data_IF_575370935685
#
_entry.id   IF_575370935685
#
_cell.length_a   1.000
_cell.length_b   1.000
_cell.length_c   1.000
_cell.angle_alpha   90.00
_cell.angle_beta   90.00
_cell.angle_gamma   90.00
#
_symmetry.space_group_name_H-M   'P 1'
#
loop_
_entity.id
_entity.type
_entity.pdbx_description
1 polymer ?
#
# COMPACT_ATOMS: atom_id res chain seq x y z
N UNK A 1 28.96 7.00 42.90
CA UNK A 1 27.82 6.76 43.33
C UNK A 1 26.41 6.87 42.24
N UNK A 2 26.74 6.35 41.16
CA UNK A 2 25.30 7.34 39.97
C UNK A 2 23.92 6.27 40.94
N UNK A 3 23.27 6.96 41.07
CA UNK A 3 21.99 7.07 41.57
C UNK A 3 21.20 6.13 40.38
N UNK A 4 20.31 5.00 40.72
CA UNK A 4 19.83 4.47 39.92
C UNK A 4 18.44 4.97 39.48
N UNK A 5 18.58 6.33 38.54
CA UNK A 5 16.97 6.49 38.66
C UNK A 5 16.30 5.78 37.91
N UNK A 6 15.05 5.36 38.57
CA UNK A 6 13.76 5.11 38.85
C UNK A 6 12.45 5.99 38.48
N UNK A 7 12.00 5.86 37.15
CA UNK A 7 10.55 6.49 37.58
C UNK A 7 9.25 5.72 37.44
N UNK A 8 9.07 5.52 38.48
CA UNK A 8 7.79 4.96 39.12
C UNK A 8 6.36 5.78 38.17
N UNK A 9 5.85 4.84 36.90
CA UNK A 9 4.65 5.34 36.59
C UNK A 9 3.37 4.54 36.66
N UNK A 10 2.32 4.65 37.38
CA UNK A 10 1.53 3.87 37.54
C UNK A 10 1.76 1.84 37.70
N UNK A 11 1.51 1.22 36.63
CA UNK A 11 1.58 -0.43 36.60
C UNK A 11 3.28 -0.68 36.24
N UNK A 12 3.98 -0.04 35.79
CA UNK A 12 5.23 0.53 35.54
C UNK A 12 6.09 0.80 36.12
N UNK A 13 7.49 0.32 35.86
CA UNK A 13 9.09 1.48 36.41
C UNK A 13 9.92 1.06 35.58
N UNK A 14 10.14 2.61 34.99
CA UNK A 14 10.99 3.35 33.77
C UNK A 14 12.22 3.10 34.62
N UNK A 15 13.48 2.22 34.27
CA UNK A 15 15.25 1.83 34.80
C UNK A 15 15.57 2.67 33.34
N UNK A 16 16.07 3.93 33.96
CA UNK A 16 16.85 4.75 32.56
C UNK A 16 18.52 4.33 32.76
N UNK A 17 18.84 4.12 33.59
CA UNK A 17 20.11 3.20 33.23
C UNK A 17 20.06 2.10 32.71
N UNK A 18 19.23 0.70 32.61
CA UNK A 18 19.22 -0.01 31.62
C UNK A 18 18.81 -0.01 30.45
N UNK A 19 17.85 1.33 29.96
CA UNK A 19 17.06 1.76 29.43
C UNK A 19 15.57 0.69 29.39
N UNK A 20 15.37 0.24 30.56
CA UNK A 20 14.10 -0.84 30.03
C UNK A 20 12.97 -0.25 30.86
N UNK A 21 11.79 -0.87 30.70
CA UNK A 21 10.84 -0.92 31.85
C UNK A 21 10.48 -2.67 32.46
N UNK A 22 10.12 -1.96 33.54
CA UNK A 22 9.79 -3.37 34.45
C UNK A 22 8.14 -3.01 34.19
N UNK A 23 7.20 -4.18 34.42
CA UNK A 23 5.72 -4.63 34.62
C UNK A 23 5.47 -5.98 34.61
N UNK A 24 4.76 -5.90 36.14
CA UNK A 24 3.91 -7.67 36.41
C UNK A 24 5.06 -8.69 36.36
N UNK A 25 6.70 -8.52 36.30
CA UNK A 25 7.39 -9.88 36.35
C UNK A 25 7.96 -9.81 34.49
N UNK A 26 7.49 -8.97 33.74
CA UNK A 26 8.39 -8.50 32.23
C UNK A 26 9.14 -7.35 32.04
N UNK A 27 10.06 -7.72 31.40
CA UNK A 27 10.91 -6.51 31.29
C UNK A 27 11.28 -6.30 29.89
N UNK A 28 11.02 -5.19 29.49
CA UNK A 28 10.78 -4.46 28.19
C UNK A 28 12.34 -3.80 27.89
N UNK A 29 12.62 -3.88 26.98
CA UNK A 29 14.11 -3.40 26.27
C UNK A 29 13.37 -1.74 25.67
N UNK A 30 14.37 -0.68 25.72
CA UNK A 30 13.68 0.56 25.05
C UNK A 30 15.05 0.61 24.28
N UNK A 31 15.36 1.39 23.13
CA UNK A 31 16.86 2.17 22.75
C UNK A 31 16.85 3.33 23.57
N UNK A 32 18.12 3.83 23.08
CA UNK A 32 18.14 5.15 24.15
C UNK A 32 17.17 6.37 23.76
N UNK A 33 17.08 6.58 22.46
CA UNK A 33 16.00 7.29 22.26
C UNK A 33 14.46 7.44 22.55
N UNK A 34 14.23 6.21 22.27
CA UNK A 34 12.80 5.86 23.55
C UNK A 34 12.74 5.97 24.92
N UNK A 35 13.88 5.91 25.67
CA UNK A 35 14.29 5.91 27.02
C UNK A 35 14.08 7.39 27.50
N UNK A 36 14.58 8.08 26.19
CA UNK A 36 14.81 9.35 26.48
C UNK A 36 13.54 10.09 26.19
N UNK A 37 13.00 9.88 25.19
CA UNK A 37 11.50 10.56 24.97
C UNK A 37 10.68 10.34 26.40
N UNK A 38 10.61 8.80 26.84
CA UNK A 38 9.64 8.38 27.91
C UNK A 38 10.04 9.39 28.82
N UNK A 39 11.16 9.15 29.67
CA UNK A 39 12.02 10.34 30.11
C UNK A 39 11.27 11.27 30.77
N UNK A 40 11.42 11.95 29.41
CA UNK A 40 11.01 13.72 29.72
C UNK A 40 9.28 13.80 29.83
N UNK A 41 8.41 12.76 29.27
CA UNK A 41 7.01 12.87 29.09
C UNK A 41 7.21 12.47 30.64
N UNK A 42 7.63 11.62 31.57
CA UNK A 42 7.18 11.04 33.17
C UNK A 42 7.65 12.09 33.64
N UNK A 43 8.72 12.95 33.46
CA UNK A 43 9.05 13.48 34.79
C UNK A 43 7.88 14.90 34.60
N UNK A 44 7.31 15.21 33.63
CA UNK A 44 6.79 16.35 33.30
C UNK A 44 5.16 15.49 33.12
N UNK A 45 4.44 14.83 34.24
CA UNK A 45 3.37 14.07 33.50
C UNK A 45 2.03 14.86 32.86
N UNK A 46 1.96 15.97 33.71
CA UNK A 46 0.61 17.09 33.13
C UNK A 46 0.92 18.44 32.34
N UNK A 47 2.66 18.26 31.88
CA UNK A 47 3.14 19.16 30.72
C UNK A 47 2.66 18.40 29.07
N UNK A 48 2.81 19.45 28.23
CA UNK A 48 2.66 19.24 26.91
C UNK A 48 3.94 19.82 26.08
N UNK A 49 4.55 18.82 25.44
CA UNK A 49 6.03 18.73 25.08
C UNK A 49 5.50 19.11 23.75
N UNK A 50 5.79 20.34 22.96
CA UNK A 50 6.43 20.05 21.14
C UNK A 50 6.89 18.99 20.66
N UNK A 51 6.95 18.65 19.41
CA UNK A 51 7.70 17.99 18.24
C UNK A 51 9.09 18.66 18.96
N UNK A 52 9.37 19.79 18.33
CA UNK A 52 10.25 20.75 19.15
C UNK A 52 11.46 20.27 20.30
N UNK A 53 10.49 20.47 21.26
CA UNK A 53 11.25 19.90 22.61
C UNK A 53 11.17 18.67 22.88
N UNK A 54 10.69 17.91 21.96
CA UNK A 54 11.13 16.36 22.07
C UNK A 54 12.30 16.04 21.76
N UNK A 55 12.18 16.49 20.25
CA UNK A 55 13.23 16.54 19.18
C UNK A 55 14.99 16.83 20.39
N UNK A 56 14.99 18.32 20.66
CA UNK A 56 16.06 18.68 21.13
C UNK A 56 16.75 18.05 22.48
N UNK A 57 15.69 16.99 23.39
CA UNK A 57 16.16 16.55 24.56
C UNK A 57 16.47 14.86 24.01
N UNK A 58 15.84 14.36 23.21
CA UNK A 58 15.73 12.61 22.69
C UNK A 58 17.01 12.91 21.84
N UNK A 59 17.43 13.58 20.92
CA UNK A 59 18.16 13.60 20.02
C UNK A 59 19.76 14.55 20.14
N UNK A 60 20.79 14.31 19.75
CA UNK A 60 22.02 14.83 20.13
C UNK A 60 21.81 15.71 19.24
N UNK A 61 22.53 17.27 19.58
CA UNK A 61 22.63 18.83 18.17
C UNK A 61 23.19 18.40 17.40
N UNK A 62 24.06 17.14 16.90
CA UNK A 62 25.16 17.09 15.95
C UNK A 62 24.43 16.48 14.64
N UNK A 63 23.39 16.17 14.90
CA UNK A 63 22.58 15.44 13.64
C UNK A 63 21.51 16.09 13.24
N UNK A 64 21.41 17.05 11.85
CA UNK A 64 20.34 17.19 11.19
C UNK A 64 18.95 16.67 11.21
N UNK A 65 18.21 16.68 11.98
CA UNK A 65 17.27 15.65 12.52
C UNK A 65 16.17 16.75 12.18
N UNK A 66 15.45 16.05 11.06
CA UNK A 66 13.56 17.64 11.50
C UNK A 66 12.78 16.51 12.37
N UNK A 67 12.06 17.40 12.90
CA UNK A 67 11.25 17.25 13.45
C UNK A 67 9.93 16.10 13.09
N UNK A 68 10.04 15.94 12.04
CA UNK A 68 8.82 14.73 11.43
C UNK A 68 9.63 13.49 11.80
N UNK A 69 11.18 13.30 12.59
CA UNK A 69 11.04 11.75 13.06
C UNK A 69 10.63 12.05 14.57
N UNK A 70 10.44 12.82 15.02
CA UNK A 70 9.64 13.00 16.68
C UNK A 70 7.82 11.96 16.23
N UNK A 71 7.03 12.28 16.08
CA UNK A 71 6.00 11.25 15.25
C UNK A 71 5.92 9.70 15.46
N UNK A 72 7.59 9.81 14.60
CA UNK A 72 7.65 8.41 14.18
C UNK A 72 7.96 7.44 15.31
N UNK A 73 9.43 8.49 16.16
CA UNK A 73 9.69 7.42 17.38
C UNK A 73 8.53 7.37 18.23
N UNK A 74 7.87 8.51 18.60
CA UNK A 74 6.60 8.31 19.39
C UNK A 74 5.74 7.15 18.97
N UNK A 75 5.26 6.93 17.57
CA UNK A 75 4.81 5.94 17.22
C UNK A 75 5.36 4.29 17.85
N UNK A 76 6.55 4.63 17.41
CA UNK A 76 7.37 2.87 17.37
C UNK A 76 7.35 2.46 19.26
N UNK A 77 7.43 3.81 19.97
CA UNK A 77 7.40 3.64 21.52
C UNK A 77 6.50 3.17 21.95
N UNK A 78 4.99 3.25 21.48
CA UNK A 78 3.85 3.46 22.03
C UNK A 78 3.49 2.22 21.49
N UNK A 79 3.50 1.42 19.97
CA UNK A 79 3.63 0.32 19.78
C UNK A 79 4.05 -0.66 20.64
N UNK A 80 5.16 -0.43 21.26
CA UNK A 80 6.40 -1.42 22.40
C UNK A 80 5.73 -1.07 23.44
N UNK A 81 5.06 -0.24 24.38
CA UNK A 81 4.36 -0.46 25.10
C UNK A 81 2.69 -0.46 25.25
N UNK A 82 2.21 -0.55 24.20
CA UNK A 82 0.95 -1.61 24.14
C UNK A 82 0.62 -2.51 23.98
N UNK A 83 2.41 -3.64 23.03
CA UNK A 83 2.59 -5.10 23.32
C UNK A 83 1.88 -5.18 24.93
N UNK A 84 2.74 -4.64 25.57
CA UNK A 84 2.98 -4.92 27.45
C UNK A 84 1.41 -4.44 28.54
N UNK A 85 0.51 -3.52 27.70
CA UNK A 85 -0.64 -3.38 27.90
C UNK A 85 -0.03 -2.03 28.78
N UNK A 86 0.59 -1.30 28.25
CA UNK A 86 1.36 -0.15 28.52
C UNK A 86 0.43 0.87 28.16
N UNK A 87 -0.28 2.12 28.29
CA UNK A 87 -1.06 3.23 27.87
C UNK A 87 -0.04 4.68 28.67
N UNK A 88 0.98 5.01 28.29
CA UNK A 88 1.53 6.49 28.80
C UNK A 88 1.63 7.36 28.15
N UNK A 89 1.77 7.77 26.68
CA UNK A 89 1.41 8.58 25.86
C UNK A 89 0.29 9.23 25.29
N UNK A 90 0.10 10.49 25.67
CA UNK A 90 -1.43 11.33 25.11
C UNK A 90 -0.83 12.30 24.18
N UNK A 91 -1.45 12.07 23.04
CA UNK A 91 -1.14 13.27 21.92
C UNK A 91 -2.06 14.31 22.21
N UNK A 92 -1.71 15.72 22.00
CA UNK A 92 -2.74 16.85 22.24
C UNK A 92 -2.64 17.27 21.16
N UNK A 93 -3.38 17.12 19.82
CA UNK A 93 -3.87 17.57 18.53
C UNK A 93 -2.96 19.48 18.70
N UNK A 94 -2.20 19.59 17.51
CA UNK A 94 -1.90 20.77 17.23
C UNK A 94 -0.50 20.93 18.24
N UNK A 95 -0.25 20.57 19.62
CA UNK A 95 0.65 21.09 20.48
C UNK A 95 2.05 20.23 20.79
N UNK A 96 1.38 18.70 20.75
CA UNK A 96 2.59 17.91 20.89
C UNK A 96 2.19 16.83 21.76
N UNK A 97 3.05 16.06 22.68
CA UNK A 97 2.73 14.35 23.67
C UNK A 97 3.28 15.01 24.72
N UNK A 98 2.11 14.46 25.58
CA UNK A 98 1.92 14.32 27.16
C UNK A 98 2.39 13.09 27.91
N UNK A 99 2.54 12.53 28.91
CA UNK A 99 2.14 11.68 29.61
C UNK A 99 0.41 11.21 29.76
N UNK A 100 -0.09 9.98 29.95
CA UNK A 100 -1.24 9.70 30.38
C UNK A 100 -1.88 9.92 31.46
N UNK A 101 -2.58 10.43 31.21
CA UNK A 101 -3.32 10.75 32.81
C UNK A 101 -4.97 10.18 33.16
N UNK A 102 -5.29 9.53 32.21
CA UNK A 102 -6.42 7.98 32.81
C UNK A 102 -6.18 6.91 32.55
N UNK A 103 -6.75 6.17 33.10
CA UNK A 103 -6.95 4.58 32.30
C UNK A 103 -7.92 4.52 31.89
N UNK A 104 -7.45 4.17 30.66
CA UNK A 104 -8.63 3.28 29.82
C UNK A 104 -7.91 1.72 29.70
N UNK A 105 -8.97 0.91 30.18
CA UNK A 105 -8.82 -0.37 30.21
C UNK A 105 -8.56 -1.19 28.86
N UNK A 106 -7.60 -1.79 28.82
CA UNK A 106 -7.37 -2.55 27.14
C UNK A 106 -8.20 -3.80 26.78
N UNK A 107 -8.76 -3.45 25.88
CA UNK A 107 -9.47 -4.57 25.52
C UNK A 107 -8.43 -5.71 25.33
N UNK A 108 -8.72 -6.91 25.20
CA UNK A 108 -8.09 -8.38 25.42
C UNK A 108 -8.80 -9.24 24.51
N UNK A 109 -9.15 -9.44 22.98
CA UNK A 109 -9.71 -10.45 22.29
C UNK A 109 -9.82 -11.90 22.71
N UNK A 110 -10.57 -12.50 22.95
CA UNK A 110 -10.59 -14.09 23.29
C UNK A 110 -11.57 -14.28 21.83
N UNK A 111 -10.65 -15.81 21.68
CA UNK A 111 -10.87 -16.72 20.66
C UNK A 111 -11.83 -17.71 21.44
N UNK A 112 -12.97 -17.76 20.64
CA UNK A 112 -13.84 -19.04 20.82
C UNK A 112 -13.32 -20.31 20.04
N UNK A 113 -12.95 -21.32 20.42
CA UNK A 113 -13.25 -22.62 20.08
C UNK A 113 -14.55 -23.40 20.31
N UNK A 114 -14.81 -23.86 19.22
CA UNK A 114 -16.66 -24.96 19.49
C UNK A 114 -16.05 -26.50 19.04
N UNK A 115 -16.10 -26.99 19.54
CA UNK A 115 -16.08 -29.05 19.12
C UNK A 115 -17.21 -29.31 18.76
N UNK A 116 -17.33 -30.09 18.23
CA UNK A 116 -18.57 -30.86 17.26
C UNK A 116 -18.91 -32.24 18.47
N UNK A 117 -20.02 -32.26 18.44
CA UNK A 117 -20.76 -33.70 18.78
C UNK A 117 -22.01 -33.98 17.87
N UNK A 118 -22.56 -35.21 17.32
CA UNK A 118 -23.17 -35.56 16.56
C UNK A 118 -24.71 -36.33 17.24
N UNK A 119 -25.77 -36.16 16.66
CA UNK A 119 -27.16 -36.23 16.67
C UNK A 119 -27.88 -36.65 15.78
N UNK A 120 -28.39 -37.68 14.41
CA UNK A 120 -29.02 -38.07 14.00
C UNK A 120 -30.06 -37.45 14.12
N UNK A 121 -31.15 -37.17 13.05
CA UNK A 121 -32.12 -38.04 12.20
C UNK A 121 -32.67 -36.97 11.00
N UNK A 122 -32.50 -37.26 9.37
CA UNK A 122 -32.81 -37.21 8.75
C UNK A 122 -34.79 -37.00 8.43
N UNK A 123 -34.94 -35.98 7.68
CA UNK A 123 -36.19 -36.83 6.38
C UNK A 123 -36.97 -35.28 6.18
N UNK A 124 -36.82 -34.43 5.71
CA UNK A 124 -37.97 -33.81 4.84
C UNK A 124 -37.38 -32.80 4.05
N UNK A 125 -36.66 -32.39 3.10
CA UNK A 125 -36.41 -32.14 1.68
C UNK A 125 -36.91 -30.65 1.88
N UNK A 126 -35.95 -29.82 0.72
CA UNK A 126 -35.73 -28.86 0.41
C UNK A 126 -35.32 -27.79 1.12
N UNK A 127 -34.27 -26.65 0.74
CA UNK A 127 -34.18 -25.66 0.63
C UNK A 127 -32.91 -25.25 2.02
N UNK A 128 -31.86 -26.41 1.82
CA UNK A 128 -30.38 -25.49 2.27
C UNK A 128 -29.53 -26.37 1.97
N UNK A 129 -29.52 -25.80 0.44
CA UNK A 129 -28.10 -25.96 0.16
C UNK A 129 -26.89 -25.58 0.70
N UNK A 130 -26.05 -26.69 1.38
CA UNK A 130 -24.67 -25.92 1.87
C UNK A 130 -24.22 -24.93 1.18
N UNK A 131 -24.45 -23.69 1.53
CA UNK A 131 -24.18 -22.41 1.66
C UNK A 131 -22.22 -22.67 1.66
N UNK A 132 -21.85 -23.42 1.26
CA UNK A 132 -20.12 -23.24 0.87
C UNK A 132 -20.12 -21.67 0.72
N UNK A 133 -19.89 -21.03 1.85
CA UNK A 133 -19.12 -19.61 1.74
C UNK A 133 -18.48 -19.67 0.61
N UNK A 134 -17.85 -19.88 -0.42
CA UNK A 134 -17.22 -19.23 -1.38
C UNK A 134 -16.65 -18.00 -1.59
N UNK A 135 -16.12 -17.13 -1.12
CA UNK A 135 -15.95 -15.77 -0.78
C UNK A 135 -15.98 -14.92 -2.73
N UNK A 136 -17.15 -14.65 -2.67
CA UNK A 136 -17.24 -13.73 -3.68
C UNK A 136 -16.19 -13.54 -4.65
N UNK A 137 -15.49 -14.47 -5.72
CA UNK A 137 -14.41 -14.87 -6.77
C UNK A 137 -15.48 -14.04 -7.81
N UNK A 138 -15.71 -12.94 -8.66
CA UNK A 138 -15.79 -13.09 -9.83
C UNK A 138 -15.63 -13.32 -10.88
N UNK A 139 -16.10 -13.83 -11.67
CA UNK A 139 -15.72 -14.69 -13.00
C UNK A 139 -14.38 -13.87 -13.56
N UNK A 140 -13.51 -14.83 -13.83
CA UNK A 140 -12.14 -13.99 -14.42
C UNK A 140 -12.74 -13.40 -15.91
N UNK A 141 -12.77 -12.05 -16.19
CA UNK A 141 -13.05 -11.22 -17.74
C UNK A 141 -11.81 -12.37 -18.40
N UNK A 142 -12.79 -12.51 -20.03
CA UNK A 142 -11.74 -12.60 -20.94
C UNK A 142 -10.86 -11.31 -21.42
N UNK A 143 -9.94 -11.24 -21.72
CA UNK A 143 -8.95 -10.04 -21.32
C UNK A 143 -7.45 -10.13 -22.46
N UNK A 144 -7.42 -9.63 -23.34
CA UNK A 144 -6.14 -9.43 -24.06
C UNK A 144 -5.53 -8.07 -24.49
N UNK A 145 -4.27 -7.87 -24.53
CA UNK A 145 -3.58 -6.45 -25.24
C UNK A 145 -3.28 -6.21 -26.53
N UNK A 146 -4.16 -5.18 -26.94
CA UNK A 146 -4.50 -5.08 -28.41
C UNK A 146 -3.38 -4.13 -28.92
N UNK A 147 -2.77 -4.59 -29.94
CA UNK A 147 -1.64 -3.29 -30.54
C UNK A 147 -2.53 -2.67 -31.59
N UNK A 148 -2.80 -1.46 -31.11
CA UNK A 148 -3.76 -0.28 -31.94
C UNK A 148 -3.15 0.03 -33.05
N UNK A 149 -1.85 0.82 -32.95
CA UNK A 149 -1.06 0.71 -33.50
C UNK A 149 0.26 0.96 -33.36
N UNK A 150 1.55 1.11 -34.30
CA UNK A 150 2.87 1.12 -33.79
C UNK A 150 3.19 1.03 -32.56
N UNK A 151 2.83 1.84 -31.85
CA UNK A 151 3.10 3.14 -30.30
C UNK A 151 2.19 2.47 -29.39
N UNK A 152 0.94 2.38 -29.68
CA UNK A 152 -0.36 2.27 -28.83
C UNK A 152 -1.14 1.25 -28.83
N UNK A 153 -1.28 0.91 -27.54
CA UNK A 153 -1.59 -0.66 -26.78
C UNK A 153 -2.58 -0.05 -26.12
N UNK A 154 -3.97 -1.36 -26.02
CA UNK A 154 -4.77 -1.40 -25.22
C UNK A 154 -5.83 -2.34 -24.82
N UNK A 155 -6.12 -2.05 -23.81
CA UNK A 155 -6.79 -3.27 -23.25
C UNK A 155 -8.17 -3.59 -24.06
N UNK A 156 -8.39 -5.07 -24.43
CA UNK A 156 -9.65 -5.36 -24.98
C UNK A 156 -11.13 -4.85 -24.99
N UNK A 157 -10.85 -4.52 -23.68
CA UNK A 157 -12.27 -3.95 -22.94
C UNK A 157 -12.48 -2.73 -23.00
N UNK A 158 -11.28 -1.98 -23.35
CA UNK A 158 -11.19 -0.39 -23.11
C UNK A 158 -12.31 0.19 -24.57
N UNK A 159 -12.92 1.27 -23.89
CA UNK A 159 -13.29 2.02 -25.01
C UNK A 159 -12.17 2.67 -26.13
N UNK A 160 -12.76 2.47 -27.16
CA UNK A 160 -11.81 2.95 -28.90
C UNK A 160 -11.82 4.30 -28.24
N UNK A 161 -10.39 4.72 -29.37
CA UNK A 161 -9.60 5.88 -29.04
C UNK A 161 -8.73 6.44 -30.42
N UNK A 162 -9.14 7.36 -30.67
CA UNK A 162 -8.79 8.26 -31.88
C UNK A 162 -7.86 9.53 -31.56
N UNK A 163 -6.56 8.93 -31.81
CA UNK A 163 -5.31 9.91 -31.48
C UNK A 163 -5.07 10.16 -32.93
N UNK A 164 -4.54 11.69 -33.10
CA UNK A 164 -3.78 12.06 -34.08
C UNK A 164 -2.01 11.37 -34.15
N UNK A 165 -1.67 11.09 -35.14
CA UNK A 165 -0.39 10.16 -35.16
C UNK A 165 0.82 11.14 -34.94
N UNK A 166 0.68 12.34 -35.37
CA UNK A 166 1.43 13.32 -35.28
C UNK A 166 2.08 14.31 -34.21
N UNK A 167 1.13 13.71 -33.09
CA UNK A 167 2.00 14.15 -31.48
C UNK A 167 2.37 12.76 -30.88
N UNK A 168 2.09 12.06 -31.68
CA UNK A 168 3.09 10.66 -31.20
C UNK A 168 4.32 10.59 -31.16
N UNK A 169 5.43 10.01 -30.25
CA UNK A 169 6.57 10.36 -30.24
C UNK A 169 7.25 8.45 -30.66
N UNK A 170 7.52 8.41 -31.79
CA UNK A 170 8.11 7.58 -32.30
C UNK A 170 9.07 6.19 -31.10
N UNK A 171 9.80 6.92 -30.63
CA UNK A 171 10.56 6.44 -29.19
C UNK A 171 9.32 6.11 -27.94
N UNK A 172 7.91 6.45 -27.51
CA UNK A 172 7.31 6.49 -26.93
C UNK A 172 6.37 4.87 -27.05
N UNK A 173 6.02 3.93 -26.26
CA UNK A 173 4.97 3.07 -26.40
C UNK A 173 3.69 3.54 -25.33
N UNK A 174 2.71 4.23 -25.95
CA UNK A 174 1.94 4.33 -24.65
C UNK A 174 0.86 2.86 -24.37
N UNK A 175 -0.14 2.94 -23.86
CA UNK A 175 -0.73 2.04 -23.23
C UNK A 175 -1.78 3.22 -22.84
N UNK A 176 -2.98 2.96 -23.26
CA UNK A 176 -4.35 3.51 -22.95
C UNK A 176 -5.61 2.62 -22.71
N UNK A 177 -5.97 2.96 -21.44
CA UNK A 177 -7.27 1.97 -21.06
C UNK A 177 -8.17 3.04 -20.71
N UNK A 178 -9.56 3.11 -21.10
CA UNK A 178 -10.54 3.67 -21.09
C UNK A 178 -11.95 3.05 -20.49
N UNK A 179 -12.54 2.96 -19.32
CA UNK A 179 -13.09 2.20 -18.80
C UNK A 179 -14.87 3.95 -18.25
N UNK A 180 -15.27 2.89 -18.27
CA UNK A 180 -16.38 3.90 -17.57
C UNK A 180 -16.30 5.03 -16.69
N UNK A 181 -15.43 4.86 -15.67
CA UNK A 181 -15.21 5.18 -14.04
C UNK A 181 -13.57 5.53 -14.26
N UNK A 182 -12.35 5.51 -15.04
CA UNK A 182 -11.36 5.37 -15.07
C UNK A 182 -11.14 5.71 -16.50
N UNK A 183 -9.66 6.73 -17.02
CA UNK A 183 -9.16 6.33 -17.82
C UNK A 183 -8.17 6.40 -16.97
N UNK A 184 -6.89 5.24 -17.89
CA UNK A 184 -5.69 5.12 -17.23
C UNK A 184 -4.42 5.37 -18.55
N UNK A 185 -4.06 6.33 -18.56
CA UNK A 185 -2.57 6.73 -19.51
C UNK A 185 -1.19 6.35 -18.52
N UNK A 186 -0.84 5.40 -19.67
CA UNK A 186 0.63 5.14 -19.34
C UNK A 186 1.49 5.23 -20.65
N UNK A 187 2.82 5.21 -20.45
CA UNK A 187 3.90 5.75 -21.33
C UNK A 187 4.79 5.08 -20.86
N UNK A 188 5.92 4.38 -21.57
CA UNK A 188 6.99 4.12 -21.41
C UNK A 188 7.97 4.11 -22.67
N UNK A 189 9.22 4.81 -22.28
CA UNK A 189 10.12 5.93 -23.12
C UNK A 189 11.05 4.76 -23.28
N UNK A 190 11.40 4.27 -24.67
CA UNK A 190 12.39 3.83 -25.14
C UNK A 190 13.51 4.08 -25.62
N UNK A 191 14.63 3.57 -25.40
CA UNK A 191 16.12 3.75 -25.36
C UNK A 191 16.31 2.53 -25.47
N UNK A 192 17.53 2.24 -26.91
CA UNK A 192 18.20 0.69 -27.15
C UNK A 192 16.82 -0.51 -26.89
N UNK A 193 15.76 -0.07 -28.08
CA UNK A 193 14.72 -1.13 -27.46
C UNK A 193 14.45 -1.45 -25.90
N UNK A 194 14.89 -0.47 -25.14
CA UNK A 194 14.40 -1.04 -24.22
C UNK A 194 13.47 0.28 -22.95
N UNK A 195 12.68 -0.32 -22.09
CA UNK A 195 12.10 1.25 -21.58
C UNK A 195 12.68 1.70 -19.93
N UNK A 196 13.44 2.67 -20.68
CA UNK A 196 14.21 3.19 -19.55
C UNK A 196 13.19 3.89 -18.12
N UNK A 197 12.05 4.56 -19.02
CA UNK A 197 11.79 5.63 -17.69
C UNK A 197 9.77 5.22 -17.93
N UNK A 198 9.21 4.82 -17.30
CA UNK A 198 7.62 4.50 -17.28
C UNK A 198 7.05 6.47 -16.55
N UNK A 199 5.62 6.32 -17.14
CA UNK A 199 4.78 7.53 -16.88
C UNK A 199 3.24 6.45 -16.81
N UNK A 200 2.84 7.06 -15.57
CA UNK A 200 1.72 6.27 -15.13
C UNK A 200 0.55 7.53 -15.08
N UNK A 201 -0.49 7.74 -15.38
CA UNK A 201 -1.43 8.66 -14.93
C UNK A 201 -2.77 8.04 -15.00
N UNK A 202 -3.05 8.38 -13.73
CA UNK A 202 -4.87 7.85 -13.91
C UNK A 202 -5.82 8.79 -13.62
N UNK A 203 -6.92 8.78 -14.42
CA UNK A 203 -7.84 10.22 -14.36
C UNK A 203 -9.79 9.00 -13.66
N UNK A 204 -9.29 9.73 -13.05
CA UNK A 204 -10.88 9.49 -12.01
C UNK A 204 -12.28 10.07 -13.11
N UNK A 205 -13.27 9.71 -13.67
CA UNK A 205 -14.53 9.73 -14.37
C UNK A 205 -15.80 9.74 -13.66
N UNK A 206 -16.20 10.80 -13.18
CA UNK A 206 -17.43 10.93 -12.67
C UNK A 206 -18.68 11.11 -13.21
N UNK A 207 -18.76 11.64 -14.54
CA UNK A 207 -19.72 11.76 -15.57
C UNK A 207 -18.88 11.25 -16.80
N UNK A 208 -20.18 10.22 -17.17
CA UNK A 208 -19.99 9.08 -18.32
C UNK A 208 -19.87 9.77 -19.96
N UNK A 209 -20.35 11.30 -19.80
CA UNK A 209 -20.70 11.80 -20.61
C UNK A 209 -19.33 12.57 -21.60
N UNK A 210 -18.49 12.96 -20.73
CA UNK A 210 -17.13 13.82 -21.08
C UNK A 210 -16.28 13.60 -21.90
N UNK A 211 -16.47 14.60 -22.77
CA UNK A 211 -15.43 14.17 -24.05
C UNK A 211 -13.98 14.34 -23.71
N UNK A 212 -13.46 13.09 -23.67
CA UNK A 212 -11.96 13.19 -23.51
C UNK A 212 -10.75 13.14 -24.33
N UNK A 213 -10.37 14.73 -24.21
CA UNK A 213 -9.35 14.85 -24.96
C UNK A 213 -7.89 14.04 -24.90
N UNK A 214 -7.85 13.27 -25.47
CA UNK A 214 -7.01 12.47 -25.13
C UNK A 214 -5.81 13.04 -25.67
N UNK A 215 -5.32 13.57 -26.78
CA UNK A 215 -4.45 14.30 -28.03
C UNK A 215 -3.51 15.40 -26.34
N UNK A 216 -4.50 16.00 -26.38
CA UNK A 216 -4.10 17.05 -24.94
C UNK A 216 -3.06 16.03 -24.34
N UNK A 217 -4.08 14.95 -23.82
CA UNK A 217 -3.23 14.38 -22.39
C UNK A 217 -2.14 13.92 -22.69
N UNK A 218 -1.93 13.00 -23.90
CA UNK A 218 -0.61 12.81 -24.37
C UNK A 218 0.76 13.60 -24.63
N UNK A 219 0.04 14.84 -25.19
CA UNK A 219 1.18 15.90 -25.85
C UNK A 219 1.66 16.64 -23.55
N UNK A 220 0.92 16.08 -22.83
CA UNK A 220 1.71 16.42 -21.43
C UNK A 220 2.46 15.40 -20.81
N UNK A 221 3.16 14.18 -21.28
CA UNK A 221 4.15 13.93 -20.51
C UNK A 221 5.24 13.76 -20.35
N UNK A 222 5.28 13.33 -18.97
CA UNK A 222 6.65 13.80 -18.33
C UNK A 222 7.42 12.59 -17.46
N UNK A 223 8.22 12.26 -17.63
CA UNK A 223 8.80 11.16 -17.46
C UNK A 223 9.92 11.27 -15.97
N UNK A 224 9.34 10.53 -15.15
CA UNK A 224 9.44 11.36 -13.36
C UNK A 224 9.95 9.82 -13.24
N UNK A 225 10.19 8.66 -13.45
CA UNK A 225 10.30 7.30 -12.78
C UNK A 225 10.54 6.42 -13.54
N UNK A 226 12.56 6.39 -13.23
CA UNK A 226 13.17 5.61 -14.27
C UNK A 226 13.22 4.59 -13.59
N UNK A 227 13.78 3.48 -14.20
CA UNK A 227 14.02 2.03 -13.76
C UNK A 227 14.96 1.91 -12.65
N UNK A 228 14.36 1.38 -11.57
CA UNK A 228 15.28 1.72 -10.33
C UNK A 228 16.38 0.75 -10.82
N UNK A 229 17.51 1.14 -9.77
CA UNK A 229 19.14 0.30 -10.05
C UNK A 229 18.97 -0.75 -9.53
N UNK A 230 19.11 -1.50 -10.14
CA UNK A 230 19.23 -3.25 -10.07
C UNK A 230 19.41 -4.35 -11.45
N UNK A 231 19.31 -5.68 -11.15
CA UNK A 231 19.46 -6.22 -12.70
C UNK A 231 18.08 -6.36 -12.71
N UNK A 232 17.78 -6.20 -14.59
CA UNK A 232 16.58 -6.25 -14.71
C UNK A 232 15.85 -8.25 -14.76
N UNK A 233 14.85 -8.52 -14.33
CA UNK A 233 14.80 -10.05 -14.47
C UNK A 233 14.31 -10.13 -16.15
N UNK A 234 15.10 -10.75 -16.66
CA UNK A 234 14.36 -11.47 -17.85
C UNK A 234 14.11 -12.59 -17.52
N UNK A 235 12.98 -13.10 -18.68
CA UNK A 235 11.78 -13.57 -18.44
C UNK A 235 12.25 -14.99 -18.58
N UNK A 236 13.57 -15.41 -18.59
CA UNK A 236 14.01 -17.09 -18.82
C UNK A 236 14.61 -17.37 -17.79
N UNK A 237 15.55 -16.76 -16.95
CA UNK A 237 16.40 -16.89 -15.56
C UNK A 237 15.80 -18.12 -14.69
N UNK A 238 15.67 -19.35 -15.09
CA UNK A 238 16.29 -20.35 -13.93
C UNK A 238 16.92 -20.14 -13.09
N UNK A 239 17.23 -18.95 -12.08
CA UNK A 239 17.37 -18.92 -10.94
C UNK A 239 17.12 -18.34 -9.46
N UNK A 240 16.25 -18.58 -8.88
CA UNK A 240 16.14 -17.81 -7.78
C UNK A 240 15.87 -16.41 -7.25
N UNK A 241 14.70 -16.42 -6.74
CA UNK A 241 14.45 -15.49 -5.72
C UNK A 241 13.85 -14.37 -5.83
N UNK A 242 13.98 -13.52 -4.61
CA UNK A 242 12.95 -12.48 -4.09
C UNK A 242 13.41 -11.22 -5.25
N UNK A 243 12.16 -10.93 -5.70
CA UNK A 243 12.11 -9.43 -6.41
C UNK A 243 11.53 -8.43 -5.93
N UNK A 244 11.71 -7.42 -6.63
CA UNK A 244 10.83 -6.20 -6.42
C UNK A 244 9.77 -6.13 -7.70
N UNK A 245 8.36 -5.12 -7.66
CA UNK A 245 7.80 -4.64 -8.34
C UNK A 245 7.69 -3.46 -8.27
N UNK A 246 7.77 -1.74 -8.71
CA UNK A 246 7.47 -0.65 -8.13
C UNK A 246 6.90 0.14 -9.32
N UNK A 247 5.81 1.06 -8.95
CA UNK A 247 5.31 2.18 -9.62
C UNK A 247 4.89 3.35 -9.12
N UNK A 248 4.97 4.14 -10.26
CA UNK A 248 4.76 5.67 -9.51
C UNK A 248 4.10 6.16 -10.80
N UNK A 249 2.35 6.64 -9.59
CA UNK A 249 1.11 6.96 -10.61
C UNK A 249 0.74 8.23 -9.51
N UNK A 250 0.31 9.40 -11.23
CA UNK A 250 -0.61 10.13 -10.82
C UNK A 250 -1.73 10.27 -11.32
N UNK A 251 -2.61 10.93 -9.80
CA UNK A 251 -3.86 10.63 -10.28
C UNK A 251 -4.41 12.47 -9.98
N UNK A 252 -5.80 12.08 -10.74
CA UNK A 252 -6.06 13.16 -11.57
C UNK A 252 -7.62 12.84 -11.22
N UNK A 253 -8.61 14.29 -11.10
CA UNK A 253 -9.74 13.46 -11.52
C UNK A 253 -10.16 14.82 -13.10
N UNK A 254 -11.33 14.33 -13.85
CA UNK A 254 -11.58 14.95 -15.10
C UNK A 254 -12.26 16.60 -14.52
N UNK A 255 -13.18 15.79 -13.87
CA UNK A 255 -14.60 17.03 -13.09
C UNK A 255 -13.95 17.76 -12.25
N UNK A 256 -13.02 17.54 -11.53
CA UNK A 256 -12.47 18.53 -10.45
C UNK A 256 -10.54 18.80 -10.75
N UNK A 257 -10.10 19.88 -11.23
CA UNK A 257 -9.35 19.97 -11.54
C UNK A 257 -8.24 21.07 -10.52
N UNK A 258 -8.98 20.85 -9.18
CA UNK A 258 -8.73 21.36 -7.84
C UNK A 258 -8.09 19.33 -7.39
N UNK A 259 -8.29 18.60 -7.67
CA UNK A 259 -7.92 17.10 -6.94
C UNK A 259 -6.72 16.54 -7.76
N UNK A 260 -5.59 16.61 -6.83
CA UNK A 260 -4.14 15.75 -7.19
C UNK A 260 -4.04 15.18 -6.46
N UNK A 261 -3.46 13.91 -6.80
CA UNK A 261 -2.89 12.79 -5.70
C UNK A 261 -1.59 11.85 -6.74
N UNK A 262 -0.88 11.21 -5.81
CA UNK A 262 0.06 10.92 -5.82
C UNK A 262 0.35 9.15 -5.13
N UNK A 263 0.28 8.20 -6.19
CA UNK A 263 0.35 6.51 -5.56
C UNK A 263 1.81 6.20 -5.92
N UNK A 264 2.41 5.75 -4.89
CA UNK A 264 3.88 4.71 -5.18
C UNK A 264 3.48 3.35 -4.43
N UNK A 265 3.38 2.35 -5.44
CA UNK A 265 3.32 0.79 -5.23
C UNK A 265 4.34 -0.11 -5.22
N UNK A 266 4.53 -0.70 -4.11
CA UNK A 266 5.57 -1.46 -4.33
C UNK A 266 4.79 -2.97 -3.70
N UNK A 267 5.93 -3.90 -4.78
CA UNK A 267 5.52 -5.51 -4.34
C UNK A 267 7.29 -6.20 -4.04
N UNK A 268 6.66 -6.84 -2.89
CA UNK A 268 8.40 -7.61 -2.45
C UNK A 268 7.83 -8.79 -2.55
N UNK A 269 8.34 -9.76 -3.78
CA UNK A 269 7.76 -10.60 -4.27
C UNK A 269 8.61 -12.04 -4.08
N UNK A 270 8.09 -12.97 -3.84
CA UNK A 270 8.88 -14.09 -3.19
C UNK A 270 8.86 -15.37 -4.22
N UNK A 271 9.04 -15.99 -4.83
CA UNK A 271 8.65 -17.00 -5.78
C UNK A 271 8.70 -18.47 -5.01
N UNK A 272 7.50 -19.17 -5.27
CA UNK A 272 7.53 -20.42 -4.03
C UNK A 272 8.08 -21.51 -4.78
N UNK A 273 7.51 -21.59 -6.42
CA UNK A 273 7.25 -22.65 -6.92
C UNK A 273 6.90 -22.27 -8.55
N UNK A 274 6.62 -22.81 -9.63
CA UNK A 274 6.88 -22.60 -10.91
C UNK A 274 5.62 -21.44 -11.31
N UNK A 275 4.13 -20.87 -10.40
CA UNK A 275 3.37 -20.24 -10.76
C UNK A 275 2.49 -20.20 -9.18
N UNK A 276 3.43 -20.08 -8.22
CA UNK A 276 2.74 -19.58 -6.82
C UNK A 276 4.22 -18.54 -6.00
N UNK A 277 3.21 -17.68 -5.85
CA UNK A 277 4.21 -16.60 -5.30
C UNK A 277 3.06 -16.49 -3.97
N UNK A 278 4.48 -15.59 -3.03
CA UNK A 278 4.12 -14.48 -1.94
C UNK A 278 4.23 -12.96 -2.65
N UNK A 279 3.40 -12.10 -1.90
CA UNK A 279 3.84 -10.66 -2.46
C UNK A 279 3.69 -9.95 -1.13
N UNK A 280 4.57 -8.91 -0.38
CA UNK A 280 4.22 -8.20 0.63
C UNK A 280 3.96 -6.46 -0.24
N UNK A 281 2.30 -6.44 -0.14
CA UNK A 281 2.12 -5.05 -1.16
C UNK A 281 2.31 -4.02 -0.06
N UNK A 282 3.05 -2.71 -0.42
CA UNK A 282 3.11 -1.49 0.33
C UNK A 282 2.77 -0.47 -0.53
N UNK A 283 1.26 0.17 -0.99
CA UNK A 283 0.78 0.98 -1.55
C UNK A 283 1.12 2.34 -0.49
N UNK A 284 1.81 3.50 -0.65
CA UNK A 284 1.81 4.94 -0.41
C UNK A 284 0.75 5.65 -1.25
N UNK A 285 -0.49 6.68 -0.42
CA UNK A 285 -0.97 7.89 -1.39
C UNK A 285 -0.80 8.83 -0.40
N UNK A 286 -1.13 9.90 -0.96
CA UNK A 286 -1.42 11.20 -1.04
C UNK A 286 -2.08 12.01 -2.00
N UNK A 287 -3.37 12.43 -1.35
CA UNK A 287 -4.41 13.34 -2.14
C UNK A 287 -4.78 14.71 -1.67
N UNK A 288 -5.38 15.57 -2.35
CA UNK A 288 -5.78 16.92 -1.94
C UNK A 288 -6.68 17.03 -0.84
N UNK A 289 -7.36 15.96 -0.84
CA UNK A 289 -8.90 15.84 0.17
C UNK A 289 -8.36 15.09 1.72
N UNK A 290 -6.73 14.85 1.68
CA UNK A 290 -5.77 14.16 2.60
C UNK A 290 -4.85 14.77 3.57
N UNK A 291 -4.65 15.25 4.07
CA UNK A 291 -3.61 16.32 4.93
C UNK A 291 -2.81 15.24 5.68
N UNK A 292 -1.48 15.27 5.19
CA UNK A 292 -0.84 14.06 5.04
C UNK A 292 -0.81 13.29 4.25
N UNK A 293 -0.59 11.74 4.68
CA UNK A 293 -0.59 10.29 3.61
C UNK A 293 -1.02 9.47 3.89
N UNK A 294 -1.47 8.49 3.49
CA UNK A 294 -1.67 6.97 4.05
C UNK A 294 -0.96 5.88 3.43
N UNK A 295 -0.72 5.02 4.01
CA UNK A 295 -0.40 4.03 3.38
C UNK A 295 -1.19 2.52 3.52
N UNK A 296 -0.87 1.70 2.49
CA UNK A 296 -1.66 0.18 2.84
C UNK A 296 -0.88 -0.83 2.57
N UNK A 297 -0.68 -1.56 3.92
CA UNK A 297 0.34 -2.85 3.41
C UNK A 297 -0.60 -4.25 3.50
N UNK A 298 -0.06 -5.27 2.92
CA UNK A 298 -0.90 -6.11 2.62
C UNK A 298 0.19 -7.68 2.31
N UNK A 299 -0.20 -9.26 2.75
CA UNK A 299 0.30 -9.93 3.07
C UNK A 299 -0.44 -10.74 1.05
N UNK A 300 0.30 -10.77 0.24
CA UNK A 300 -0.72 -11.39 -1.14
C UNK A 300 -0.29 -13.24 -1.08
N UNK A 301 -0.92 -14.20 -1.42
CA UNK A 301 -0.71 -15.21 -2.12
C UNK A 301 -0.82 -14.95 -3.38
N UNK A 302 0.01 -15.46 -4.66
CA UNK A 302 -0.65 -14.76 -5.93
C UNK A 302 -0.31 -16.43 -6.40
N UNK A 303 -1.11 -16.79 -7.60
CA UNK A 303 -1.18 -18.01 -8.69
C UNK A 303 -1.36 -17.50 -10.16
N UNK A 304 -0.52 -18.27 -10.67
CA UNK A 304 -0.12 -17.12 -12.12
C UNK A 304 -0.85 -18.72 -13.07
N UNK A 305 -1.41 -18.23 -14.07
CA UNK A 305 -1.63 -18.99 -15.28
C UNK A 305 -1.41 -18.28 -16.37
N UNK A 306 -0.34 -18.64 -17.32
CA UNK A 306 0.33 -18.04 -18.82
C UNK A 306 -1.30 -18.27 -19.51
N UNK A 307 -1.57 -17.36 -20.03
CA UNK A 307 -2.98 -17.64 -21.29
C UNK A 307 -1.81 -18.18 -22.41
N UNK A 308 -2.66 -19.39 -23.06
CA UNK A 308 -1.86 -19.65 -24.78
C UNK A 308 -2.63 -18.91 -25.71
N UNK A 309 -2.17 -19.07 -26.72
CA UNK A 309 -2.25 -18.82 -28.33
C UNK A 309 -3.02 -17.44 -27.95
N UNK A 310 -1.90 -16.19 -27.67
CA UNK A 310 -2.05 -14.72 -27.78
C UNK A 310 -0.68 -14.31 -28.50
N UNK A 311 -0.91 -13.18 -28.73
CA UNK A 311 0.24 -12.50 -29.73
C UNK A 311 0.93 -11.77 -28.56
N UNK A 312 0.43 -11.21 -27.40
CA UNK A 312 1.08 -10.66 -26.52
C UNK A 312 1.25 -11.67 -25.68
N UNK A 313 2.55 -11.69 -24.81
CA UNK A 313 2.94 -12.61 -23.67
C UNK A 313 1.75 -12.35 -22.55
N UNK A 314 0.99 -13.35 -22.59
CA UNK A 314 -0.27 -12.54 -21.16
C UNK A 314 -0.17 -13.85 -19.83
N UNK A 315 0.00 -13.12 -19.02
CA UNK A 315 -0.67 -13.60 -17.60
C UNK A 315 -1.62 -13.35 -16.75
N UNK A 316 -2.35 -14.35 -16.35
CA UNK A 316 -3.60 -14.35 -15.07
C UNK A 316 -2.85 -14.22 -13.72
N UNK A 317 -2.87 -13.14 -13.04
CA UNK A 317 -2.57 -13.91 -11.72
C UNK A 317 -3.62 -13.35 -10.77
N UNK A 318 -3.93 -15.01 -9.97
CA UNK A 318 -5.29 -14.89 -8.87
C UNK A 318 -4.61 -14.57 -7.51
N UNK A 319 -5.37 -13.37 -7.08
CA UNK A 319 -4.42 -12.68 -6.08
C UNK A 319 -5.15 -13.02 -4.74
N UNK A 320 -5.28 -13.27 -3.41
CA UNK A 320 -5.64 -13.42 -2.55
C UNK A 320 -5.10 -13.24 -1.35
N UNK A 321 -5.44 -12.36 -0.43
CA UNK A 321 -5.05 -12.07 0.77
C UNK A 321 -4.39 -13.26 2.03
N UNK A 322 -3.50 -13.32 2.16
CA UNK A 322 -3.11 -14.04 3.03
C UNK A 322 -3.42 -14.26 4.43
N UNK A 323 -4.23 -14.92 5.09
CA UNK A 323 -4.91 -14.70 5.93
C UNK A 323 -4.20 -15.19 7.26
N UNK A 324 -3.50 -16.46 6.73
CA UNK A 324 -2.36 -16.93 8.11
C UNK A 324 -1.64 -15.65 8.56
N UNK A 325 -1.45 -14.79 7.44
CA UNK A 325 -0.64 -13.86 7.95
C UNK A 325 -0.55 -12.79 8.27
N UNK A 326 -2.21 -12.73 8.74
CA UNK A 326 -3.20 -11.48 9.50
C UNK A 326 -1.88 -11.09 10.64
N UNK A 327 -0.92 -10.75 10.79
CA UNK A 327 0.02 -10.16 11.92
C UNK A 327 -0.06 -8.32 11.65
N UNK A 328 0.29 -7.85 12.49
CA UNK A 328 -0.09 -6.18 12.50
C UNK A 328 0.07 -5.36 10.93
N UNK A 329 1.05 -6.43 10.18
CA UNK A 329 1.48 -5.85 8.80
C UNK A 329 -0.08 -5.66 8.29
N UNK A 330 -0.87 -6.36 7.70
CA UNK A 330 -1.98 -6.05 7.01
C UNK A 330 -2.75 -5.13 7.39
N UNK A 331 -2.95 -4.19 6.72
CA UNK A 331 -4.28 -3.01 6.83
C UNK A 331 -3.89 -1.89 6.60
N UNK A 332 -4.72 -0.89 6.43
CA UNK A 332 -4.73 0.46 6.02
C UNK A 332 -3.60 1.61 7.43
N UNK A 333 -2.31 1.78 7.32
CA UNK A 333 -1.57 3.00 7.96
C UNK A 333 -2.06 4.14 7.76
N UNK A 334 -3.05 4.96 8.29
CA UNK A 334 -3.42 6.98 8.06
C UNK A 334 -2.36 7.51 8.77
N UNK A 335 -1.23 8.28 8.06
CA UNK A 335 -0.47 9.23 8.59
C UNK A 335 -0.89 10.43 8.51
N UNK A 336 -2.22 11.00 8.70
CA UNK A 336 -3.04 12.76 8.34
C UNK A 336 -4.25 12.52 9.01
N UNK A 337 -5.15 13.07 8.66
CA UNK A 337 -6.31 13.33 8.46
C UNK A 337 -7.04 13.58 7.12
N UNK A 338 -8.60 13.07 6.66
CA UNK A 338 -9.48 13.47 5.60
C UNK A 338 -9.87 15.20 6.03
N UNK A 339 -9.85 16.28 5.20
CA UNK A 339 -9.30 17.77 5.34
C UNK A 339 -11.05 17.84 4.35
N UNK A 340 -10.90 17.04 3.14
CA UNK A 340 -12.12 17.15 3.06
C UNK A 340 -12.66 16.02 1.60
N UNK A 341 -13.91 15.15 2.36
CA UNK A 341 -14.35 13.94 1.66
C UNK A 341 -14.74 14.35 0.49
N UNK A 342 -15.00 15.12 -0.14
CA UNK A 342 -15.27 15.45 -1.82
C UNK A 342 -14.02 15.48 -2.68
N UNK A 343 -12.52 15.77 -2.01
CA UNK A 343 -11.67 15.18 -2.65
C UNK A 343 -10.82 14.18 -2.32
N UNK A 344 -11.49 13.37 -1.92
CA UNK A 344 -10.93 12.19 -2.12
C UNK A 344 -11.72 10.93 -2.96
N UNK A 345 -10.49 10.41 -4.05
CA UNK A 345 -10.79 9.20 -4.77
C UNK A 345 -9.81 8.19 -4.88
N UNK A 346 -8.76 8.21 -4.18
CA UNK A 346 -7.81 7.71 -3.87
C UNK A 346 -8.31 6.72 -2.57
N UNK A 347 -8.70 7.09 -1.74
CA UNK A 347 -8.78 6.54 -0.06
C UNK A 347 -9.80 5.43 -0.30
N UNK A 348 -11.15 6.32 -0.52
CA UNK A 348 -12.01 4.86 -0.76
C UNK A 348 -11.45 3.64 -1.25
N UNK A 349 -11.30 3.58 -2.99
CA UNK A 349 -10.54 2.34 -3.41
C UNK A 349 -9.67 1.40 -2.74
N UNK A 350 -8.83 2.17 -1.94
CA UNK A 350 -8.00 1.33 -0.90
C UNK A 350 -8.55 1.14 0.70
N UNK A 351 -9.79 1.65 0.59
CA UNK A 351 -10.33 0.99 1.79
C UNK A 351 -10.86 -0.28 1.81
N UNK A 352 -11.55 -0.30 0.94
CA UNK A 352 -12.83 -1.60 0.83
C UNK A 352 -12.46 -2.75 -0.58
N UNK A 353 -11.09 -3.57 -0.66
CA UNK A 353 -11.30 -4.65 -1.52
C UNK A 353 -12.91 -5.31 -0.48
N UNK A 354 -13.87 -5.38 -1.16
CA UNK A 354 -14.77 -6.20 -0.89
C UNK A 354 -15.04 -7.33 -1.02
N UNK A 355 -13.78 -7.92 -2.26
CA UNK A 355 -13.45 -8.94 -2.50
C UNK A 355 -12.35 -9.19 -1.78
N UNK A 356 -11.76 -10.67 -1.30
CA UNK A 356 -10.81 -11.40 -0.29
C UNK A 356 -9.92 -12.11 -1.51
N UNK A 357 -10.40 -12.25 -2.98
CA UNK A 357 -9.50 -12.91 -3.97
C UNK A 357 -9.99 -11.67 -5.22
N UNK A 358 -8.68 -11.74 -6.25
CA UNK A 358 -9.19 -10.64 -7.48
C UNK A 358 -7.95 -11.33 -8.50
N UNK A 359 -8.85 -10.93 -9.85
CA UNK A 359 -7.63 -10.91 -10.43
C UNK A 359 -6.68 -10.26 -11.59
N UNK A 360 -5.21 -10.38 -11.40
CA UNK A 360 -4.76 -8.98 -12.30
C UNK A 360 -4.03 -9.76 -13.87
N UNK A 361 -4.40 -8.72 -15.11
CA UNK A 361 -3.75 -9.47 -15.97
C UNK A 361 -2.40 -8.94 -16.31
N UNK A 362 -1.80 -9.47 -16.27
CA UNK A 362 0.04 -9.50 -16.62
C UNK A 362 0.53 -9.29 -18.09
N UNK A 363 0.99 -8.17 -18.84
CA UNK A 363 1.57 -8.08 -19.68
C UNK A 363 3.14 -7.81 -19.81
N UNK A 364 4.12 -8.68 -19.56
CA UNK A 364 5.51 -8.84 -20.09
C UNK A 364 5.95 -7.71 -21.36
N UNK A 365 6.11 -6.29 -21.22
CA UNK A 365 7.08 -5.80 -22.23
C UNK A 365 8.28 -6.02 -22.33
N UNK A 366 9.30 -6.73 -21.66
CA UNK A 366 10.51 -7.03 -21.84
C UNK A 366 11.33 -6.02 -20.86
N UNK A 367 12.58 -6.80 -20.21
CA UNK A 367 13.71 -5.75 -19.25
C UNK A 367 13.15 -5.52 -17.83
N UNK A 368 12.20 -6.58 -17.60
CA UNK A 368 11.57 -5.92 -16.57
C UNK A 368 10.61 -4.55 -16.54
N UNK A 369 10.28 -4.91 -17.58
CA UNK A 369 8.70 -4.16 -17.20
C UNK A 369 7.10 -4.77 -17.53
N UNK A 370 6.38 -4.83 -17.23
CA UNK A 370 5.01 -5.25 -17.43
C UNK A 370 4.05 -4.12 -16.92
N UNK A 371 3.17 -4.23 -18.05
CA UNK A 371 1.54 -3.61 -18.05
C UNK A 371 0.54 -4.26 -17.45
N UNK A 372 0.07 -3.66 -16.25
CA UNK A 372 -0.81 -4.64 -15.58
C UNK A 372 -2.18 -3.73 -15.66
N UNK A 373 -3.37 -4.61 -15.65
CA UNK A 373 -4.82 -4.37 -15.85
C UNK A 373 -5.54 -5.32 -14.26
N UNK A 374 -6.04 -4.61 -13.87
CA UNK A 374 -6.50 -4.77 -12.26
C UNK A 374 -8.12 -5.14 -12.50
N UNK A 375 -8.91 -6.24 -12.54
CA UNK A 375 -9.95 -6.33 -12.94
C UNK A 375 -10.96 -5.66 -12.19
N UNK A 376 -10.74 -5.96 -10.64
CA UNK A 376 -11.42 -5.18 -9.50
C UNK A 376 -11.91 -3.38 -9.66
N UNK A 377 -11.14 -3.32 -10.04
CA UNK A 377 -10.55 -1.30 -10.47
C UNK A 377 -10.81 -1.16 -11.53
N UNK A 378 -10.65 -1.95 -12.66
CA UNK A 378 -10.67 -1.39 -14.20
C UNK A 378 -9.42 -0.32 -14.49
N UNK A 379 -8.56 -0.64 -13.18
CA UNK A 379 -7.37 0.50 -13.53
C UNK A 379 -6.43 -0.57 -14.01
N UNK A 380 -5.18 0.17 -14.79
CA UNK A 380 -4.33 -0.37 -15.62
C UNK A 380 -3.08 0.74 -15.24
N UNK A 381 -1.48 0.21 -15.07
CA UNK A 381 -0.55 1.01 -15.10
C UNK A 381 0.80 -0.41 -15.51
N UNK A 382 1.88 0.81 -16.28
CA UNK A 382 3.58 0.33 -15.95
C UNK A 382 3.69 0.17 -14.90
N UNK A 383 4.57 -1.23 -14.34
CA UNK A 383 5.73 -1.56 -13.25
C UNK A 383 6.94 -1.79 -13.57
N UNK A 384 8.14 -1.01 -13.08
CA UNK A 384 9.30 -1.72 -13.35
C UNK A 384 9.21 -3.35 -12.31
N UNK A 385 10.13 -4.14 -12.81
CA UNK A 385 10.44 -5.13 -11.88
C UNK A 385 12.23 -5.14 -11.51
N UNK A 386 12.86 -5.63 -10.76
CA UNK A 386 13.75 -5.54 -10.55
C UNK A 386 14.58 -6.33 -9.07
N UNK A 387 15.94 -6.79 -8.90
CA UNK A 387 16.21 -7.46 -7.98
C UNK A 387 16.64 -6.59 -6.85
#
# INVERSE_FOLDING_TARGET
MLKRIKIEHRDFILNIADNSISKKNNEIKLTETECKILTLLLLAPKQVFSKEEILNYAWDQELNNNTSVVPQAISILRKKLYRDGIDAIDTVKGKGYKATSNTKPCFSTKKKKLGFTIGVIATSFLAYNTYTYEPDLQPKINQSLIKVSDNIYQTSNSKPVVINPEILDKNIRYFINIQDKVLSLSACKMTNQECSSIYNKIFFIDNSNENIDINKLISNIEFKFNKPIGEPIFYNSSKDGNYKVSSSINLRALNNSAYSGHAFINYDVTKLNNNQYKAELSAYVKESGYIGSFGYSVNLNVETEKVKNQPITHYIGKISRDEKYSGIKSGRQQFGTIKDQNQLYAFPLLKNGEHSTYFNHIYPMGNGVNYIYMENTNIAYLTFCYK
#
